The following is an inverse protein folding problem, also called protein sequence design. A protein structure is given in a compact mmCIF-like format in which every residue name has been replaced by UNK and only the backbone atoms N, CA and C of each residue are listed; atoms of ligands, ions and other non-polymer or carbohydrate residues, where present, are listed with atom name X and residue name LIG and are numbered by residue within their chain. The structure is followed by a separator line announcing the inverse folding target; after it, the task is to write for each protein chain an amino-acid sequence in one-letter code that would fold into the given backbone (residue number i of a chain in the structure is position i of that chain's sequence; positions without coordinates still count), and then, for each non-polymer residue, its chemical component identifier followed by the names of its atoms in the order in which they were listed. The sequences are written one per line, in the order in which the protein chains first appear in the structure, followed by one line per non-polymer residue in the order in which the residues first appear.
data_IF_825465172221
#
_entry.id   IF_825465172221
#
_cell.length_a   1.000
_cell.length_b   1.000
_cell.length_c   1.000
_cell.angle_alpha   90.00
_cell.angle_beta   90.00
_cell.angle_gamma   90.00
#
_symmetry.space_group_name_H-M   'P 1'
#
loop_
_entity.id
_entity.type
_entity.pdbx_description
1 polymer ?
#
# COMPACT_ATOMS: atom_id res chain seq x y z
N UNK A 1 30.74 -7.45 -12.68
CA UNK A 1 29.19 -7.80 -12.97
C UNK A 1 28.93 -6.57 -11.80
N UNK A 2 27.89 -5.48 -12.66
CA UNK A 2 27.30 -4.57 -11.44
C UNK A 2 26.63 -5.27 -10.60
N UNK A 3 26.85 -5.52 -8.87
CA UNK A 3 25.66 -5.84 -8.46
C UNK A 3 24.37 -4.70 -8.58
N UNK A 4 23.29 -5.87 -9.17
CA UNK A 4 22.06 -4.86 -9.10
C UNK A 4 21.75 -5.38 -7.71
N UNK A 5 21.10 -4.26 -7.56
CA UNK A 5 19.91 -4.00 -6.57
C UNK A 5 18.64 -3.32 -6.18
N UNK A 6 17.52 -3.79 -5.74
CA UNK A 6 16.39 -2.86 -5.38
C UNK A 6 16.66 -1.85 -4.24
N UNK A 7 16.02 -0.76 -4.98
CA UNK A 7 16.16 0.52 -4.24
C UNK A 7 14.46 0.46 -3.32
N UNK A 8 13.93 -0.24 -2.91
CA UNK A 8 12.52 -0.44 -2.53
C UNK A 8 11.21 -0.72 -2.91
N UNK A 9 10.40 -0.54 -2.86
CA UNK A 9 8.74 -0.62 -3.37
C UNK A 9 8.47 0.75 -4.05
N UNK A 10 8.39 0.51 -5.99
CA UNK A 10 8.50 1.85 -6.37
C UNK A 10 6.89 1.95 -6.51
N UNK A 11 6.05 1.25 -7.09
CA UNK A 11 4.67 0.75 -7.32
C UNK A 11 3.96 0.01 -7.00
N UNK A 12 2.64 -0.27 -6.48
CA UNK A 12 1.71 -1.09 -6.65
C UNK A 12 0.65 -1.25 -7.22
N UNK A 13 0.48 -2.00 -8.41
CA UNK A 13 -0.73 -2.24 -9.56
C UNK A 13 -1.60 -3.08 -8.98
N UNK A 14 -3.20 -2.11 -9.38
CA UNK A 14 -4.16 -2.80 -8.98
C UNK A 14 -5.44 -2.42 -10.02
N UNK A 15 -6.50 -3.82 -9.38
CA UNK A 15 -7.37 -3.25 -10.99
C UNK A 15 -8.68 -2.88 -10.34
N UNK A 16 -9.53 -2.09 -10.88
CA UNK A 16 -10.98 -1.87 -10.59
C UNK A 16 -12.00 -1.98 -12.05
N UNK A 17 -13.14 -1.78 -11.25
CA UNK A 17 -14.15 -1.59 -12.29
C UNK A 17 -14.74 -0.72 -12.16
N UNK A 18 -14.31 0.55 -11.58
CA UNK A 18 -15.35 1.73 -11.21
C UNK A 18 -14.33 2.94 -10.57
N UNK A 19 -13.74 3.01 -12.30
CA UNK A 19 -12.92 4.94 -11.51
C UNK A 19 -13.12 5.44 -11.20
N UNK A 20 -14.43 6.55 -11.61
CA UNK A 20 -15.00 7.61 -10.79
C UNK A 20 -14.82 7.08 -9.16
N UNK A 21 -15.44 6.07 -8.91
CA UNK A 21 -15.77 5.37 -7.09
C UNK A 21 -14.20 5.33 -6.65
N UNK A 22 -13.40 4.99 -7.74
CA UNK A 22 -11.97 4.43 -6.96
C UNK A 22 -10.90 6.34 -6.77
N UNK A 23 -11.46 7.04 -8.11
CA UNK A 23 -11.28 8.59 -7.15
C UNK A 23 -11.70 9.36 -5.93
N UNK A 24 -12.85 9.14 -6.27
CA UNK A 24 -13.49 9.21 -4.59
C UNK A 24 -13.12 9.52 -3.53
N UNK A 25 -12.49 7.16 -3.57
CA UNK A 25 -12.38 7.20 -2.68
C UNK A 25 -10.16 7.20 -2.25
N UNK A 26 -10.01 6.83 -3.14
CA UNK A 26 -7.98 7.34 -3.03
C UNK A 26 -7.79 9.08 -3.09
N UNK A 27 -8.70 9.81 -4.25
CA UNK A 27 -8.31 11.15 -4.42
C UNK A 27 -8.87 11.74 -2.76
N UNK A 28 -10.34 11.18 -2.57
CA UNK A 28 -10.99 12.67 -2.30
C UNK A 28 -10.94 11.95 -0.80
N UNK A 29 -11.57 10.43 -0.19
CA UNK A 29 -11.05 10.37 0.97
C UNK A 29 -9.95 9.78 2.02
N UNK A 30 -9.29 9.31 1.05
CA UNK A 30 -7.48 9.05 1.29
C UNK A 30 -6.47 10.16 1.33
N UNK A 31 -7.12 11.15 0.52
CA UNK A 31 -6.47 12.14 0.17
C UNK A 31 -5.26 11.97 -0.85
N UNK A 32 -4.97 10.99 -1.45
CA UNK A 32 -3.67 11.27 -2.35
C UNK A 32 -4.05 11.42 -3.28
N UNK A 33 -2.88 12.44 -4.27
CA UNK A 33 -3.11 13.25 -5.44
C UNK A 33 -3.25 12.11 -6.52
N UNK A 34 -4.48 12.41 -7.41
CA UNK A 34 -4.08 11.77 -9.13
C UNK A 34 -2.99 12.42 -9.55
N UNK A 35 -2.32 11.51 -9.58
CA UNK A 35 -0.99 12.53 -10.49
C UNK A 35 -1.53 12.24 -11.97
N UNK A 36 -1.66 11.34 -12.05
CA UNK A 36 -2.14 11.09 -13.76
C UNK A 36 -3.23 10.18 -13.91
N UNK A 37 -3.93 10.33 -14.94
CA UNK A 37 -5.46 9.71 -15.18
C UNK A 37 -5.02 9.54 -17.32
N UNK A 38 -4.52 8.11 -17.38
CA UNK A 38 -3.85 7.85 -18.50
C UNK A 38 -5.54 6.70 -19.55
N UNK A 39 -4.60 6.02 -20.39
CA UNK A 39 -5.37 4.75 -20.94
C UNK A 39 -3.63 3.74 -20.50
N UNK A 40 -4.36 2.19 -20.57
CA UNK A 40 -3.43 1.00 -20.77
C UNK A 40 -3.08 1.30 -22.39
N UNK A 41 -1.43 0.93 -22.53
CA UNK A 41 -0.95 1.25 -23.31
C UNK A 41 -1.21 -0.21 -24.61
N UNK A 42 -1.66 -1.16 -23.70
CA UNK A 42 -1.70 -2.37 -24.22
C UNK A 42 -3.18 -2.33 -24.58
N UNK A 43 -3.64 -1.73 -24.39
CA UNK A 43 -5.59 -1.74 -24.64
C UNK A 43 -6.05 -0.45 -23.91
N UNK A 44 -5.92 0.51 -25.12
CA UNK A 44 -6.42 1.98 -24.83
C UNK A 44 -7.80 2.26 -24.26
N UNK A 45 -8.46 1.48 -24.50
CA UNK A 45 -10.27 1.26 -23.89
C UNK A 45 -10.11 1.35 -22.13
N UNK A 46 -9.13 0.81 -21.80
CA UNK A 46 -8.50 0.67 -20.16
C UNK A 46 -8.13 2.21 -19.75
N UNK A 47 -8.67 2.80 -18.50
CA UNK A 47 -8.09 3.69 -18.14
C UNK A 47 -7.22 3.39 -17.16
N UNK A 48 -6.19 4.50 -16.93
CA UNK A 48 -5.09 3.94 -16.22
C UNK A 48 -4.84 5.21 -15.09
N UNK A 49 -4.57 5.04 -13.70
CA UNK A 49 -4.71 6.35 -12.57
C UNK A 49 -3.89 6.05 -11.62
N UNK A 50 -3.41 7.24 -11.66
CA UNK A 50 -2.25 6.48 -11.17
C UNK A 50 -2.17 7.56 -9.06
N UNK A 51 -1.95 7.47 -8.48
CA UNK A 51 -2.52 8.16 -7.26
C UNK A 51 -1.02 7.87 -6.39
N UNK A 52 -0.38 9.23 -5.82
CA UNK A 52 1.07 9.44 -5.15
C UNK A 52 1.21 10.57 -4.08
N UNK A 53 2.01 11.17 -3.89
CA UNK A 53 2.55 12.49 -3.23
C UNK A 53 2.39 13.39 -4.28
N UNK A 54 3.03 14.23 -3.71
CA UNK A 54 2.68 15.75 -4.62
C UNK A 54 3.65 15.68 -5.92
N UNK A 55 4.68 15.06 -5.59
CA UNK A 55 5.83 14.63 -6.75
C UNK A 55 5.82 13.58 -7.61
N UNK A 56 4.47 12.73 -7.65
CA UNK A 56 4.29 10.75 -8.18
C UNK A 56 5.82 10.40 -7.49
N UNK A 57 6.02 10.47 -6.42
CA UNK A 57 7.44 9.69 -5.70
C UNK A 57 7.45 8.14 -6.20
N UNK A 58 8.48 7.28 -6.45
CA UNK A 58 8.30 6.06 -6.05
C UNK A 58 8.73 5.66 -4.35
N UNK A 59 7.84 4.48 -4.53
CA UNK A 59 7.15 4.44 -2.64
C UNK A 59 6.03 4.91 -2.23
N UNK A 60 5.04 5.42 -3.22
CA UNK A 60 3.57 6.57 -2.99
C UNK A 60 3.19 6.15 -4.78
N UNK A 61 3.81 5.35 -5.37
CA UNK A 61 2.66 5.56 -6.75
C UNK A 61 1.87 3.97 -6.55
N UNK A 62 0.63 4.34 -6.27
CA UNK A 62 -0.46 3.50 -6.41
C UNK A 62 -1.36 3.40 -7.49
N UNK A 63 -1.46 2.42 -8.66
CA UNK A 63 -1.93 2.32 -9.82
C UNK A 63 -3.05 1.24 -9.69
N UNK A 64 -4.13 1.75 -10.93
CA UNK A 64 -5.11 0.92 -10.93
C UNK A 64 -5.38 1.34 -12.39
N UNK A 65 -5.48 -0.19 -13.08
CA UNK A 65 -6.65 0.03 -14.59
C UNK A 65 -7.84 -0.66 -14.29
N UNK A 66 -8.64 -0.08 -15.19
CA UNK A 66 -9.95 0.38 -14.87
C UNK A 66 -10.82 -0.86 -15.77
N UNK A 67 -11.36 -2.14 -15.37
CA UNK A 67 -11.73 -3.09 -16.66
C UNK A 67 -13.72 -3.38 -15.33
N UNK A 68 -14.42 -2.22 -16.22
CA UNK A 68 -15.83 -2.50 -16.43
C UNK A 68 -16.51 -3.27 -16.57
N UNK A 69 -17.08 -3.85 -15.59
CA UNK A 69 -18.08 -4.85 -15.45
C UNK A 69 -17.40 -6.30 -15.04
N UNK A 70 -16.05 -6.28 -14.42
CA UNK A 70 -15.33 -7.37 -13.99
C UNK A 70 -15.71 -8.00 -13.35
N UNK A 71 -15.76 -9.24 -12.84
CA UNK A 71 -16.44 -10.00 -11.80
C UNK A 71 -15.09 -9.71 -10.39
N UNK A 72 -16.09 -9.18 -9.56
CA UNK A 72 -14.94 -9.12 -7.81
C UNK A 72 -13.77 -10.05 -7.44
N UNK A 73 -12.91 -9.32 -7.35
CA UNK A 73 -11.63 -10.35 -7.23
C UNK A 73 -11.99 -10.89 -5.72
N UNK A 74 -11.09 -12.58 -5.46
CA UNK A 74 -10.95 -13.06 -4.14
C UNK A 74 -9.70 -13.11 -4.33
N UNK A 75 -9.46 -13.05 -2.74
CA UNK A 75 -7.71 -12.81 -2.37
C UNK A 75 -7.63 -14.40 -2.66
N UNK A 76 -6.06 -14.86 -3.00
CA UNK A 76 -5.51 -16.35 -2.97
C UNK A 76 -4.04 -15.82 -3.27
N UNK A 77 -3.84 -16.96 -4.02
CA UNK A 77 -1.98 -17.41 -3.83
C UNK A 77 -1.63 -16.65 -5.35
N UNK A 78 -0.61 -16.06 -4.83
CA UNK A 78 -0.07 -14.96 -6.37
C UNK A 78 -0.39 -13.43 -6.07
N UNK A 79 -1.16 -12.73 -5.00
CA UNK A 79 -1.96 -11.93 -5.01
C UNK A 79 -1.67 -11.46 -3.70
N UNK A 80 -1.14 -9.73 -3.70
CA UNK A 80 -0.74 -9.17 -2.79
C UNK A 80 -2.53 -8.80 -2.24
N UNK A 81 -3.17 -8.99 -1.24
CA UNK A 81 -4.04 -8.66 -0.74
C UNK A 81 -4.43 -8.00 0.12
N UNK A 82 -3.27 -7.06 0.87
CA UNK A 82 -3.47 -6.06 1.59
C UNK A 82 -2.24 -4.97 0.90
N UNK A 83 -2.38 -3.70 1.31
CA UNK A 83 -1.32 -2.84 1.33
C UNK A 83 -1.06 -2.06 2.56
N UNK A 84 0.30 -1.75 2.75
CA UNK A 84 0.37 -1.19 3.94
C UNK A 84 0.76 0.18 3.95
N UNK A 85 0.73 1.09 4.95
CA UNK A 85 0.59 2.66 4.54
C UNK A 85 1.20 2.71 5.91
N UNK A 86 1.78 4.37 5.53
CA UNK A 86 2.75 4.72 6.95
C UNK A 86 2.00 6.24 7.28
N UNK A 87 1.79 5.97 8.29
CA UNK A 87 1.73 7.59 9.03
C UNK A 87 2.37 8.08 10.04
N UNK A 88 2.96 9.12 10.43
CA UNK A 88 3.98 9.68 11.49
C UNK A 88 3.71 9.62 12.83
N UNK A 89 2.55 9.06 13.43
CA UNK A 89 1.80 9.36 14.58
C UNK A 89 1.13 8.39 15.23
N UNK A 90 0.86 8.24 16.46
CA UNK A 90 -0.37 7.30 16.85
C UNK A 90 -1.66 8.26 16.86
N UNK A 91 -1.59 9.45 17.11
CA UNK A 91 -2.97 10.10 16.81
C UNK A 91 -3.34 10.10 15.51
N UNK A 92 -2.20 9.56 14.48
CA UNK A 92 -2.67 9.46 12.95
C UNK A 92 -4.01 8.50 13.00
N UNK A 93 -3.84 7.06 13.52
CA UNK A 93 -4.64 5.91 13.08
C UNK A 93 -5.82 6.48 14.36
N UNK A 94 -6.35 7.34 14.93
CA UNK A 94 -7.52 8.29 15.34
C UNK A 94 -8.01 8.80 14.62
N UNK A 95 -7.63 9.56 13.86
CA UNK A 95 -8.01 10.81 12.72
C UNK A 95 -8.59 9.87 11.68
N UNK A 96 -7.43 8.95 11.09
CA UNK A 96 -8.17 7.97 9.90
C UNK A 96 -9.33 7.07 10.31
N UNK A 97 -9.09 6.66 11.47
CA UNK A 97 -10.38 6.11 12.30
C UNK A 97 -11.90 6.87 12.06
N UNK A 98 -11.23 7.41 12.63
CA UNK A 98 -12.45 9.17 12.70
C UNK A 98 -13.06 9.82 11.26
N UNK A 99 -11.72 9.96 10.02
CA UNK A 99 -12.63 10.29 9.23
C UNK A 99 -13.27 8.98 8.24
N UNK A 100 -12.39 7.66 8.27
CA UNK A 100 -12.82 6.74 7.54
C UNK A 100 -14.56 6.22 7.85
N UNK A 101 -14.62 6.29 9.44
CA UNK A 101 -15.99 5.45 10.18
C UNK A 101 -17.31 7.22 9.91
N UNK A 102 -16.74 8.11 9.47
CA UNK A 102 -17.71 9.42 9.06
C UNK A 102 -18.08 8.89 7.82
N UNK A 103 -17.00 8.26 6.75
CA UNK A 103 -17.47 7.89 5.30
C UNK A 103 -17.97 6.75 5.27
N UNK A 104 -18.05 6.15 6.41
CA UNK A 104 -19.28 4.43 6.62
C UNK A 104 -18.53 3.78 6.87
N UNK A 105 -16.69 3.80 6.45
CA UNK A 105 -16.25 2.42 6.11
C UNK A 105 -15.73 1.83 7.34
N UNK A 106 -16.03 0.95 7.58
CA UNK A 106 -15.71 -0.33 8.89
C UNK A 106 -13.85 -0.13 8.58
N UNK A 107 -13.82 0.39 10.58
CA UNK A 107 -12.54 0.09 10.22
C UNK A 107 -12.01 -0.86 11.76
N UNK A 108 -10.94 -1.33 11.91
CA UNK A 108 -10.50 -2.49 13.14
C UNK A 108 -8.87 -2.48 13.42
N UNK A 109 -9.28 -1.69 14.54
CA UNK A 109 -7.78 -1.46 15.23
C UNK A 109 -7.18 -3.18 15.06
N UNK A 110 -5.53 -2.99 15.64
CA UNK A 110 -5.18 -4.22 15.84
C UNK A 110 -5.25 -4.73 16.96
N UNK A 111 -5.91 -3.85 18.16
CA UNK A 111 -5.65 -4.06 19.34
C UNK A 111 -7.58 -4.24 20.08
N UNK A 112 -8.05 -4.49 18.88
CA UNK A 112 -9.60 -4.82 18.96
C UNK A 112 -9.58 -6.61 19.37
N UNK A 113 -10.15 -7.46 20.29
CA UNK A 113 -10.21 -8.50 20.18
C UNK A 113 -11.30 -9.36 18.67
N UNK A 114 -10.07 -10.27 18.27
CA UNK A 114 -10.52 -10.50 16.60
C UNK A 114 -10.33 -9.75 15.95
N UNK A 115 -9.16 -8.57 16.05
CA UNK A 115 -9.16 -7.65 14.83
C UNK A 115 -8.61 -8.93 13.42
N UNK A 116 -9.79 -8.67 13.19
CA UNK A 116 -9.24 -9.14 10.93
C UNK A 116 -10.25 -8.65 9.79
N UNK A 117 -9.79 -8.93 8.94
CA UNK A 117 -10.26 -9.15 7.88
C UNK A 117 -10.29 -10.58 7.42
N UNK A 118 -11.22 -10.85 6.51
CA UNK A 118 -11.52 -12.56 6.08
C UNK A 118 -10.56 -13.61 7.12
N UNK A 119 -10.24 -13.12 8.28
CA UNK A 119 -9.88 -14.44 9.66
C UNK A 119 -8.59 -13.74 9.26
N UNK A 120 -7.94 -12.96 8.78
CA UNK A 120 -6.32 -12.52 8.52
C UNK A 120 -6.23 -11.47 9.25
N UNK A 121 -5.52 -11.69 10.66
CA UNK A 121 -5.19 -10.59 11.51
C UNK A 121 -4.06 -9.40 11.09
N UNK A 122 -3.50 -8.44 11.64
CA UNK A 122 -3.02 -7.50 11.56
C UNK A 122 -1.34 -7.95 11.04
N UNK A 123 -0.13 -7.12 10.76
CA UNK A 123 0.92 -7.62 10.27
C UNK A 123 2.07 -7.81 12.07
N UNK A 124 1.06 -7.32 12.72
CA UNK A 124 1.86 -7.77 14.39
C UNK A 124 2.86 -6.52 14.28
N UNK A 125 3.12 -5.81 13.41
CA UNK A 125 3.90 -4.61 13.78
C UNK A 125 3.06 -3.58 14.57
N UNK A 126 3.19 -3.33 15.89
CA UNK A 126 2.63 -2.49 17.11
C UNK A 126 1.05 -2.16 16.41
N UNK A 127 0.35 -1.21 17.02
CA UNK A 127 -1.04 -0.75 16.74
C UNK A 127 -0.73 -0.23 15.28
N UNK A 128 -2.02 -0.85 14.86
CA UNK A 128 -2.49 -0.80 13.26
C UNK A 128 -4.23 -0.25 13.20
N UNK A 129 -4.23 0.01 11.99
CA UNK A 129 -5.72 0.30 11.94
C UNK A 129 -6.20 -0.45 10.71
N UNK A 130 -6.75 -1.09 10.32
CA UNK A 130 -7.34 -2.08 8.86
C UNK A 130 -8.70 -1.20 8.44
N UNK A 131 -9.02 -1.35 7.61
CA UNK A 131 -9.84 -0.95 6.48
C UNK A 131 -9.86 -1.78 5.38
N UNK A 132 -10.89 -1.24 4.38
CA UNK A 132 -11.23 -1.78 3.07
C UNK A 132 -11.78 -0.79 1.64
N UNK A 133 -11.17 -0.68 0.86
CA UNK A 133 -11.82 -0.01 -0.34
C UNK A 133 -13.22 -0.36 -1.12
N UNK A 134 -14.37 0.45 -1.80
CA UNK A 134 -15.27 -0.24 -2.09
C UNK A 134 -15.26 -1.17 -2.78
N UNK A 135 -14.46 -2.06 -3.07
CA UNK A 135 -13.97 -2.78 -3.92
C UNK A 135 -13.36 -4.55 -3.17
N UNK A 136 -12.79 -4.13 -1.85
CA UNK A 136 -12.65 -5.41 -0.79
C UNK A 136 -11.44 -5.20 -1.08
N UNK A 137 -10.14 -4.19 -1.25
CA UNK A 137 -9.10 -4.20 -1.16
C UNK A 137 -8.31 -4.21 0.44
N UNK A 138 -8.42 -5.02 0.90
CA UNK A 138 -7.47 -4.67 2.00
C UNK A 138 -6.36 -3.48 2.25
N UNK A 139 -6.56 -2.75 3.56
CA UNK A 139 -5.16 -1.35 3.60
C UNK A 139 -5.49 -1.42 5.07
N UNK A 140 -4.05 -1.55 5.54
CA UNK A 140 -3.67 -1.28 6.72
C UNK A 140 -2.74 -0.36 7.09
N UNK A 141 -3.15 0.79 7.90
CA UNK A 141 -2.28 2.14 8.26
C UNK A 141 -1.43 1.75 9.76
N UNK A 142 0.07 2.06 9.42
CA UNK A 142 0.77 1.76 10.92
C UNK A 142 1.68 3.16 11.09
N UNK A 143 1.91 3.00 12.56
CA UNK A 143 2.73 4.08 12.33
C UNK A 143 4.10 3.89 12.19
N UNK A 144 5.08 4.80 11.73
CA UNK A 144 6.25 4.76 11.15
C UNK A 144 7.03 5.60 11.87
N UNK A 145 8.41 5.29 12.17
CA UNK A 145 9.37 6.19 13.11
C UNK A 145 10.69 5.70 12.59
N UNK A 146 10.93 5.85 11.38
CA UNK A 146 12.38 4.97 10.59
C UNK A 146 12.59 6.37 9.86
N UNK A 147 13.61 5.82 9.35
CA UNK A 147 14.84 6.97 8.66
C UNK A 147 14.03 7.69 7.77
N UNK A 148 13.08 7.01 6.74
CA UNK A 148 12.77 6.98 5.47
C UNK A 148 11.77 8.74 5.96
N UNK A 149 12.17 9.87 4.99
CA UNK A 149 11.47 10.97 4.82
C UNK A 149 9.96 10.53 4.09
N UNK A 150 8.98 11.57 4.97
CA UNK A 150 7.87 11.09 4.41
C UNK A 150 7.21 11.50 3.04
N UNK A 151 6.53 10.77 2.29
CA UNK A 151 5.61 11.52 0.85
C UNK A 151 4.57 11.39 1.48
N UNK A 152 3.92 12.84 1.01
CA UNK A 152 3.38 14.24 1.88
C UNK A 152 2.03 14.18 0.39
N UNK A 153 1.05 13.76 -0.11
CA UNK A 153 -0.32 14.24 -1.16
C UNK A 153 -0.30 15.62 -0.97
N UNK A 154 -0.71 16.56 0.27
CA UNK A 154 -0.52 17.97 0.08
C UNK A 154 -2.44 18.01 0.11
N UNK A 155 -3.27 17.25 0.36
CA UNK A 155 -4.52 17.19 0.56
C UNK A 155 -5.11 18.29 1.08
N UNK A 156 -5.94 19.50 0.63
CA UNK A 156 -6.40 20.47 1.70
C UNK A 156 -7.51 20.59 2.81
N UNK A 157 -8.12 19.17 2.73
CA UNK A 157 -8.99 18.50 3.81
C UNK A 157 -8.53 17.75 4.99
N UNK A 158 -6.88 17.37 4.97
CA UNK A 158 -6.14 16.27 5.24
C UNK A 158 -4.69 16.83 6.00
N UNK A 159 -4.67 17.69 7.13
CA UNK A 159 -3.63 17.88 8.10
C UNK A 159 -2.48 16.96 7.24
N UNK A 160 -0.86 17.49 7.09
CA UNK A 160 0.00 17.28 6.92
C UNK A 160 0.47 16.33 7.96
N UNK A 161 0.48 16.61 9.30
CA UNK A 161 0.64 15.44 10.38
C UNK A 161 0.15 14.21 10.23
N UNK A 162 -1.27 13.95 9.81
CA UNK A 162 -1.75 13.01 9.94
C UNK A 162 -1.92 12.76 8.07
N UNK A 163 -1.73 12.52 7.40
CA UNK A 163 -1.67 12.58 6.09
C UNK A 163 -0.60 10.98 5.99
N UNK A 164 -1.50 10.11 5.14
CA UNK A 164 -0.67 8.89 4.11
C UNK A 164 0.64 9.44 3.66
N UNK A 165 1.64 8.47 4.46
CA UNK A 165 3.52 8.72 4.08
C UNK A 165 3.73 8.10 2.85
N UNK A 166 3.21 7.02 2.29
CA UNK A 166 3.97 6.10 1.19
C UNK A 166 3.51 4.63 1.92
N UNK A 167 3.98 3.72 1.28
CA UNK A 167 4.39 2.77 1.13
C UNK A 167 4.83 2.39 2.35
N UNK A 168 4.41 1.43 3.41
CA UNK A 168 5.38 0.45 4.16
C UNK A 168 5.45 -0.49 3.52
N UNK A 169 4.68 -0.95 2.68
CA UNK A 169 5.22 -2.66 2.43
C UNK A 169 3.87 -3.38 1.95
N UNK A 170 3.97 -4.44 1.23
CA UNK A 170 2.52 -5.37 0.84
C UNK A 170 2.29 -6.44 1.43
N UNK A 171 1.50 -7.30 1.75
CA UNK A 171 1.21 -8.57 1.92
C UNK A 171 0.30 -9.18 0.99
N UNK A 172 0.91 -10.68 0.67
CA UNK A 172 0.59 -11.09 -0.29
C UNK A 172 0.41 -12.54 0.12
N UNK A 173 -1.06 -13.54 -0.87
CA UNK A 173 -0.74 -15.24 -0.47
C UNK A 173 0.21 -15.52 -1.31
N UNK A 174 1.02 -16.68 -0.95
CA UNK A 174 1.65 -17.50 -1.91
C UNK A 174 0.97 -19.03 -1.97
N UNK A 175 1.19 -19.35 -3.34
CA UNK A 175 0.71 -21.06 -3.02
C UNK A 175 2.13 -21.94 -2.91
N UNK A 176 2.98 -21.56 -2.80
CA UNK A 176 4.52 -22.30 -2.28
C UNK A 176 5.29 -20.91 -1.78
N UNK A 177 4.86 -21.07 -0.73
CA UNK A 177 5.60 -19.97 -0.11
C UNK A 177 7.61 -20.19 0.44
N UNK A 178 8.12 -21.74 0.57
CA UNK A 178 9.35 -21.83 -0.16
C UNK A 178 10.28 -21.33 -1.55
N UNK A 179 9.47 -21.20 -2.52
CA UNK A 179 9.80 -20.79 -3.51
C UNK A 179 10.20 -19.09 -3.12
N UNK A 180 9.06 -18.42 -3.21
CA UNK A 180 8.61 -17.50 -2.52
C UNK A 180 9.86 -16.64 -1.99
N UNK A 181 10.10 -17.31 -0.35
CA UNK A 181 11.15 -16.97 0.38
C UNK A 181 12.77 -17.17 -0.63
N UNK A 182 12.51 -17.83 -1.48
CA UNK A 182 14.03 -18.11 -1.78
C UNK A 182 14.39 -17.15 -3.48
N UNK A 183 12.94 -16.33 -3.81
CA UNK A 183 12.95 -15.55 -4.97
C UNK A 183 12.92 -13.74 -3.94
N UNK A 184 12.45 -13.91 -2.91
CA UNK A 184 12.38 -12.65 -1.92
C UNK A 184 14.11 -12.66 -1.45
N UNK A 185 14.53 -13.43 -1.17
CA UNK A 185 16.14 -13.77 -0.08
C UNK A 185 17.25 -13.48 -1.34
N UNK A 186 16.68 -14.36 -2.63
CA UNK A 186 18.20 -14.96 -3.10
C UNK A 186 18.34 -14.28 -4.72
N UNK A 187 16.87 -13.80 -5.03
CA UNK A 187 16.88 -13.17 -6.23
C UNK A 187 16.66 -11.70 -6.06
N UNK A 188 15.78 -10.75 -5.16
CA UNK A 188 15.26 -9.31 -4.85
C UNK A 188 16.06 -9.07 -3.90
N UNK A 189 16.69 -9.71 -3.13
CA UNK A 189 18.00 -8.99 -2.19
C UNK A 189 16.98 -8.89 -0.48
N UNK A 190 15.89 -9.37 -0.37
CA UNK A 190 15.45 -8.89 0.91
C UNK A 190 16.29 -10.09 2.18
N UNK A 191 15.78 -9.12 2.74
CA UNK A 191 17.03 -9.69 4.12
C UNK A 191 15.41 -10.30 5.00
N UNK A 192 15.13 -12.00 5.08
CA UNK A 192 14.63 -12.68 5.98
C UNK A 192 14.73 -12.10 7.75
N UNK A 193 13.53 -11.50 7.97
CA UNK A 193 13.43 -10.56 9.60
C UNK A 193 12.48 -11.33 10.57
N UNK A 194 12.38 -13.10 10.07
CA UNK A 194 11.67 -14.14 10.29
C UNK A 194 9.84 -14.30 10.95
N UNK A 195 9.10 -15.23 10.85
CA UNK A 195 8.11 -14.97 10.95
C UNK A 195 6.89 -14.33 9.24
N UNK A 196 7.95 -14.96 8.32
CA UNK A 196 7.68 -14.22 6.99
C UNK A 196 7.52 -12.81 6.88
N UNK A 197 8.13 -12.39 7.30
CA UNK A 197 8.54 -11.00 7.59
C UNK A 197 9.60 -10.27 6.83
N UNK A 198 9.61 -9.94 5.45
CA UNK A 198 11.05 -9.89 4.48
C UNK A 198 10.93 -8.16 4.67
N UNK A 199 12.43 -7.61 4.53
CA UNK A 199 12.93 -6.42 4.55
C UNK A 199 13.60 -5.96 3.87
N UNK A 200 13.60 -5.07 2.32
CA UNK A 200 14.23 -4.61 1.70
C UNK A 200 14.76 -3.02 2.30
N UNK A 201 15.87 -3.32 2.41
CA UNK A 201 16.98 -1.76 2.49
C UNK A 201 16.76 -1.20 1.33
N UNK A 202 16.55 0.00 1.17
CA UNK A 202 16.63 1.21 0.10
C UNK A 202 18.40 1.37 0.38
N UNK A 203 18.70 2.01 -0.77
CA UNK A 203 20.26 2.49 -0.86
C UNK A 203 19.83 3.64 -1.68
N UNK A 204 20.61 4.97 -1.27
CA UNK A 204 20.37 6.07 -1.79
C UNK A 204 21.30 5.75 -3.12
N UNK A 205 20.22 6.15 -4.32
CA UNK A 205 20.86 5.89 -5.46
C UNK A 205 20.96 7.63 -6.02
N UNK A 206 21.37 7.65 -7.17
CA UNK A 206 21.71 8.59 -8.90
C UNK A 206 20.27 9.33 -9.24
N UNK A 207 19.38 10.09 -8.02
CA UNK A 207 18.24 10.49 -8.84
C UNK A 207 17.25 9.91 -7.62
N UNK A 208 17.16 9.06 -6.92
CA UNK A 208 16.25 8.19 -6.26
C UNK A 208 16.36 8.82 -4.65
N UNK A 209 15.32 8.84 -3.55
CA UNK A 209 16.12 9.06 -2.31
C UNK A 209 15.52 7.15 -1.97
N UNK A 210 16.13 6.53 -1.28
CA UNK A 210 16.22 5.20 -0.91
C UNK A 210 15.02 5.32 0.44
N UNK A 211 14.06 3.78 0.20
CA UNK A 211 13.23 3.67 1.12
C UNK A 211 13.23 2.27 1.17
N UNK A 212 12.75 2.56 2.65
CA UNK A 212 12.66 0.71 3.24
C UNK A 212 11.59 0.26 2.70
N UNK A 213 11.13 -0.95 2.24
CA UNK A 213 10.27 -1.76 1.90
C UNK A 213 10.11 -2.97 2.78
N UNK A 214 8.48 -3.49 2.85
CA UNK A 214 8.50 -4.69 3.91
C UNK A 214 7.46 -5.53 2.91
N UNK A 215 7.83 -6.63 3.25
CA UNK A 215 6.92 -7.78 2.48
C UNK A 215 6.56 -8.87 3.06
N UNK A 216 5.14 -8.88 3.22
CA UNK A 216 4.63 -10.19 4.56
C UNK A 216 4.19 -11.24 3.37
N UNK A 217 4.46 -12.53 3.94
CA UNK A 217 3.75 -13.93 3.47
C UNK A 217 2.68 -14.35 4.57
#
# INVERSE_FOLDING_TARGET
MTDLSLNGVHHISCITGDAPGNVEFYAGLLGMRLVKKTVNQDDPSVYHLFYGDEKGSPGFDLTFFEYPGSREGRAGAGMIHRILWRVGSPDSLDYWAARLGQAGVTTVRSSDEGASFYGIGPTGEGDTLLFQDPEGLTHEILVYDGPDAPLIPGHVDIPAEHAIQGFHGARAFSGNPEVTRQVLGQVLGFTDEGEDHWHLAGEAGDGFEARNGYYFL
#
